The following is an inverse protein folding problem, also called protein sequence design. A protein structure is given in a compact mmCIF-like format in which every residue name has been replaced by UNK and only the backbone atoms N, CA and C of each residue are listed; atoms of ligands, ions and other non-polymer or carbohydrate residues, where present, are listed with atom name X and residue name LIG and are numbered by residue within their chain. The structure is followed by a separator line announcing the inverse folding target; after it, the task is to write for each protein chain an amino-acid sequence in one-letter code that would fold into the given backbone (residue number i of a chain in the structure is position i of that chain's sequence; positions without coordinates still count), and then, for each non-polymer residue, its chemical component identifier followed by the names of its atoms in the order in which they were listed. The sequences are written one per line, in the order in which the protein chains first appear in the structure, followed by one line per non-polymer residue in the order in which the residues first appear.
data_IF_429074464651
#
_entry.id   IF_429074464651
#
_cell.length_a   1.000
_cell.length_b   1.000
_cell.length_c   1.000
_cell.angle_alpha   90.00
_cell.angle_beta   90.00
_cell.angle_gamma   90.00
#
_symmetry.space_group_name_H-M   'P 1'
#
loop_
_entity.id
_entity.type
_entity.pdbx_description
1 polymer ?
#
# COMPACT_ATOMS: atom_id res chain seq x y z
N UNK A 1 0.48 25.06 -32.03
CA UNK A 1 -0.28 24.54 -32.28
C UNK A 1 0.15 22.67 -32.39
N UNK A 2 1.94 22.70 -32.50
CA UNK A 2 2.69 21.21 -32.39
C UNK A 2 2.25 21.08 -30.61
N UNK A 3 2.59 21.57 -29.64
CA UNK A 3 2.68 21.24 -28.84
C UNK A 3 0.77 21.21 -28.04
N UNK A 4 -0.06 21.50 -28.50
CA UNK A 4 -1.97 20.91 -28.40
C UNK A 4 -1.73 19.84 -29.03
N UNK A 5 -1.52 19.16 -30.05
CA UNK A 5 -1.60 18.06 -31.08
C UNK A 5 -1.26 16.98 -29.72
N UNK A 6 -0.23 17.03 -29.09
CA UNK A 6 0.52 16.33 -28.53
C UNK A 6 0.12 16.10 -27.00
N UNK A 7 -1.11 16.71 -26.61
CA UNK A 7 -2.20 16.19 -25.36
C UNK A 7 -3.21 15.71 -25.88
N UNK A 8 -3.61 15.18 -27.38
CA UNK A 8 -4.70 15.08 -27.92
C UNK A 8 -4.30 13.01 -27.94
N UNK A 9 -2.77 13.11 -27.89
CA UNK A 9 -2.23 11.28 -27.89
C UNK A 9 -2.14 10.82 -26.50
N UNK A 10 -3.11 10.24 -25.78
CA UNK A 10 -2.51 9.75 -24.43
C UNK A 10 -1.66 8.20 -24.45
N UNK A 11 -0.15 8.35 -24.00
CA UNK A 11 0.44 7.04 -24.56
C UNK A 11 0.88 6.46 -22.98
N UNK A 12 1.14 5.45 -22.48
CA UNK A 12 1.36 4.97 -21.77
C UNK A 12 2.81 5.17 -21.24
N UNK A 13 2.99 5.77 -20.04
CA UNK A 13 4.31 5.99 -19.45
C UNK A 13 5.24 4.79 -19.16
N UNK A 14 5.13 3.84 -19.61
CA UNK A 14 5.24 2.70 -19.11
C UNK A 14 4.88 1.26 -19.88
N UNK A 15 5.93 0.41 -20.34
CA UNK A 15 5.68 -0.59 -21.31
C UNK A 15 4.83 -1.84 -20.14
N UNK A 16 4.42 -2.71 -20.63
CA UNK A 16 2.81 -3.00 -20.02
C UNK A 16 1.90 -4.25 -20.53
N UNK A 17 1.15 -4.32 -19.56
CA UNK A 17 0.00 -4.94 -19.76
C UNK A 17 -1.63 -3.99 -19.39
N UNK A 18 -2.32 -3.13 -19.82
CA UNK A 18 -3.59 -3.09 -19.14
C UNK A 18 -3.96 -4.00 -18.24
N UNK A 19 -4.50 -3.74 -17.11
CA UNK A 19 -4.55 -4.08 -15.55
C UNK A 19 -6.52 -3.89 -15.96
N UNK A 20 -6.18 -2.74 -15.59
CA UNK A 20 -7.82 -1.79 -15.41
C UNK A 20 -7.82 -0.90 -16.40
N UNK A 21 -9.12 -0.63 -17.05
CA UNK A 21 -9.97 0.22 -17.85
C UNK A 21 -10.91 0.68 -17.25
N UNK A 22 -10.83 2.48 -17.14
CA UNK A 22 -12.32 3.34 -16.91
C UNK A 22 -13.23 2.82 -17.70
N UNK A 23 -14.80 2.27 -17.08
CA UNK A 23 -15.43 2.00 -17.86
C UNK A 23 -17.12 3.06 -17.63
N UNK A 24 -17.41 3.43 -18.17
CA UNK A 24 -17.71 3.97 -19.41
C UNK A 24 -16.43 4.63 -20.31
N UNK A 25 -15.56 4.30 -21.74
CA UNK A 25 -15.46 5.09 -22.19
C UNK A 25 -15.49 4.94 -23.71
N UNK A 26 -16.42 5.93 -24.07
CA UNK A 26 -17.09 5.93 -25.24
C UNK A 26 -16.33 7.07 -26.21
N UNK A 27 -16.39 6.50 -27.34
CA UNK A 27 -15.83 7.46 -28.84
C UNK A 27 -16.60 8.77 -28.73
N UNK A 28 -16.41 9.76 -28.35
CA UNK A 28 -17.27 11.20 -28.32
C UNK A 28 -16.92 11.58 -27.21
N UNK A 29 -16.49 10.84 -26.16
CA UNK A 29 -17.07 11.06 -24.77
C UNK A 29 -15.74 12.48 -24.45
N UNK A 30 -16.15 13.50 -23.52
CA UNK A 30 -15.92 14.31 -22.97
C UNK A 30 -14.66 14.23 -21.95
N UNK A 31 -13.39 14.01 -21.36
CA UNK A 31 -12.78 13.70 -20.38
C UNK A 31 -12.08 14.68 -19.65
N UNK A 32 -12.73 14.70 -18.29
CA UNK A 32 -11.97 16.12 -17.57
C UNK A 32 -10.30 15.64 -17.62
N UNK A 33 -9.68 16.80 -17.50
CA UNK A 33 -8.15 17.08 -17.38
C UNK A 33 -7.78 16.39 -15.89
N UNK A 34 -7.10 15.18 -15.56
CA UNK A 34 -6.18 14.33 -14.75
C UNK A 34 -7.55 13.40 -14.77
N UNK A 35 -8.02 12.93 -14.99
CA UNK A 35 -8.86 11.54 -15.41
C UNK A 35 -8.11 10.36 -15.39
N UNK A 36 -8.06 9.32 -14.68
CA UNK A 36 -7.60 7.93 -14.60
C UNK A 36 -8.06 6.98 -15.57
N UNK A 37 -7.96 7.06 -17.16
CA UNK A 37 -8.40 6.63 -17.89
C UNK A 37 -8.36 4.95 -18.12
N UNK A 38 -6.98 4.34 -17.36
CA UNK A 38 -6.83 3.03 -17.45
C UNK A 38 -5.32 2.81 -16.33
N UNK A 39 -5.11 1.88 -15.82
CA UNK A 39 -3.98 1.43 -15.07
C UNK A 39 -3.29 0.32 -15.83
N UNK A 40 -2.12 0.37 -15.99
CA UNK A 40 -1.06 -0.46 -16.43
C UNK A 40 0.06 -0.84 -15.74
N UNK A 41 -0.44 -2.13 -16.03
CA UNK A 41 1.32 -3.05 -14.86
C UNK A 41 1.98 -2.58 -15.79
N UNK A 42 3.39 -2.26 -15.06
CA UNK A 42 4.16 -2.48 -15.83
C UNK A 42 4.90 -4.10 -15.86
N UNK A 43 6.00 -3.92 -17.43
CA UNK A 43 6.09 -5.11 -17.33
C UNK A 43 7.13 -5.20 -15.99
N UNK A 44 7.68 -6.48 -15.98
CA UNK A 44 9.25 -6.69 -14.77
C UNK A 44 10.29 -6.13 -15.52
N UNK A 45 10.58 -5.44 -14.86
CA UNK A 45 12.30 -4.85 -15.67
C UNK A 45 13.12 -4.73 -14.63
N UNK A 46 14.43 -4.90 -15.21
CA UNK A 46 15.24 -4.79 -13.88
C UNK A 46 15.72 -4.20 -12.59
N UNK A 47 14.98 -3.00 -12.76
CA UNK A 47 14.54 -1.86 -11.71
C UNK A 47 13.42 -1.88 -11.26
N UNK A 48 12.37 -2.34 -11.16
CA UNK A 48 11.12 -2.76 -10.65
C UNK A 48 10.92 -4.27 -10.11
N UNK A 49 10.47 -4.80 -9.31
CA UNK A 49 9.79 -6.33 -9.11
C UNK A 49 8.57 -6.03 -9.63
N UNK A 50 8.32 -7.47 -10.51
CA UNK A 50 6.69 -8.08 -11.00
C UNK A 50 6.26 -7.55 -9.85
N UNK A 51 6.09 -8.12 -8.78
CA UNK A 51 5.13 -8.31 -7.71
C UNK A 51 5.91 -7.09 -6.50
N UNK A 52 4.74 -6.17 -5.88
CA UNK A 52 5.27 -5.38 -4.48
C UNK A 52 4.43 -5.81 -3.41
N UNK A 53 4.46 -6.35 -2.23
CA UNK A 53 3.78 -6.36 -1.34
C UNK A 53 4.10 -5.09 -0.52
N UNK A 54 2.71 -4.09 -0.63
CA UNK A 54 2.36 -3.20 0.51
C UNK A 54 1.92 -3.17 1.43
N UNK A 55 2.35 -3.34 3.08
CA UNK A 55 1.69 -2.90 4.14
C UNK A 55 1.61 -2.30 5.02
N UNK A 56 1.06 -2.58 6.21
CA UNK A 56 1.13 -1.34 6.97
C UNK A 56 1.03 -1.84 8.48
N UNK A 57 2.34 -1.25 9.29
CA UNK A 57 2.56 -1.78 11.14
C UNK A 57 2.45 -0.73 11.54
N UNK A 58 1.90 -0.97 12.94
CA UNK A 58 1.77 0.20 13.67
C UNK A 58 3.28 0.65 14.67
N UNK A 59 3.03 1.68 14.69
CA UNK A 59 4.10 2.63 15.29
C UNK A 59 4.57 2.22 16.32
N UNK A 60 3.73 0.87 17.43
CA UNK A 60 4.92 0.22 18.24
C UNK A 60 5.89 -0.90 18.00
N UNK A 61 5.51 -1.52 16.44
CA UNK A 61 5.94 -2.45 16.49
C UNK A 61 7.21 -2.01 15.08
N UNK A 62 7.31 -1.00 14.58
CA UNK A 62 8.08 -0.29 14.03
C UNK A 62 9.54 -0.59 14.11
N UNK A 63 9.74 -0.30 15.30
CA UNK A 63 11.47 -0.42 15.72
C UNK A 63 11.67 -1.48 16.08
N UNK A 64 11.39 -2.77 15.41
CA UNK A 64 10.97 -4.43 15.49
C UNK A 64 11.93 -5.04 14.82
N UNK A 65 11.96 -4.32 13.67
CA UNK A 65 12.45 -4.76 12.24
C UNK A 65 13.03 -3.40 11.73
N UNK A 66 13.83 -3.94 10.40
CA UNK A 66 14.17 -2.72 9.70
C UNK A 66 14.25 -3.61 8.33
N UNK A 67 14.66 -2.25 7.01
CA UNK A 67 15.17 -2.97 5.90
C UNK A 67 16.10 -4.29 5.59
N UNK A 68 15.86 -5.06 4.78
CA UNK A 68 16.05 -6.43 4.93
C UNK A 68 15.92 -7.73 5.74
N UNK A 69 14.39 -7.54 6.72
CA UNK A 69 14.16 -7.68 7.29
C UNK A 69 13.39 -9.15 6.85
N UNK A 70 14.03 -10.31 7.17
CA UNK A 70 12.34 -11.29 6.83
C UNK A 70 11.29 -11.53 6.85
N UNK A 71 10.56 -11.97 6.08
CA UNK A 71 8.78 -11.50 6.00
C UNK A 71 8.49 -12.68 4.60
N UNK A 72 6.98 -12.87 5.59
CA UNK A 72 5.99 -13.58 4.58
C UNK A 72 4.56 -13.28 4.66
N UNK A 73 4.61 -13.48 3.34
CA UNK A 73 2.84 -12.70 2.85
C UNK A 73 1.83 -14.22 2.79
N UNK A 74 1.32 -13.63 3.27
CA UNK A 74 0.24 -15.13 3.55
C UNK A 74 -1.32 -14.65 2.65
N UNK A 75 -1.60 -14.70 1.46
CA UNK A 75 -2.46 -14.87 0.80
C UNK A 75 -4.06 -14.82 1.80
N UNK A 76 -5.28 -14.05 1.69
CA UNK A 76 -6.51 -14.37 2.30
C UNK A 76 -7.08 -15.63 1.91
N UNK A 77 -6.83 -16.20 0.57
CA UNK A 77 -7.04 -17.48 -0.08
C UNK A 77 -6.22 -18.61 0.72
N UNK A 78 -6.76 -19.43 1.45
CA UNK A 78 -6.21 -20.53 1.76
C UNK A 78 -5.71 -21.67 1.02
N UNK A 79 -6.11 -21.51 -0.29
CA UNK A 79 -5.38 -22.21 -1.22
C UNK A 79 -4.08 -21.78 -1.89
N UNK A 80 -3.95 -20.77 -1.91
CA UNK A 80 -2.75 -19.89 -2.37
C UNK A 80 -1.61 -20.28 -1.52
N UNK A 81 -0.17 -21.10 -1.17
CA UNK A 81 0.59 -20.47 -1.08
C UNK A 81 1.07 -19.50 -0.35
N UNK A 82 2.21 -19.73 0.89
CA UNK A 82 2.34 -18.51 1.05
C UNK A 82 3.71 -17.69 0.87
N UNK A 83 3.68 -16.67 0.04
CA UNK A 83 5.36 -15.78 -0.46
C UNK A 83 6.07 -15.53 0.27
N UNK A 84 7.49 -16.27 0.70
CA UNK A 84 8.21 -15.63 1.10
C UNK A 84 8.83 -14.15 0.88
N UNK A 85 9.04 -13.50 1.56
CA UNK A 85 9.45 -11.71 1.25
C UNK A 85 10.56 -10.89 1.93
N UNK A 86 11.25 -10.47 1.32
CA UNK A 86 12.02 -9.45 2.43
C UNK A 86 11.79 -7.80 2.48
N UNK A 87 11.92 -7.18 3.47
CA UNK A 87 11.41 -6.19 3.76
C UNK A 87 12.44 -4.90 2.96
N UNK A 88 11.81 -4.50 1.84
CA UNK A 88 12.56 -3.45 0.96
C UNK A 88 12.92 -1.88 1.77
N UNK A 89 11.87 -1.74 1.94
CA UNK A 89 11.87 0.08 3.11
C UNK A 89 10.52 -0.01 3.70
N UNK A 90 10.72 0.76 5.17
CA UNK A 90 9.73 1.08 5.95
C UNK A 90 9.60 2.78 5.55
N UNK A 91 8.80 3.31 5.54
CA UNK A 91 8.60 4.40 5.34
C UNK A 91 8.86 5.53 6.72
N UNK A 92 9.37 6.64 7.07
CA UNK A 92 9.55 6.74 7.76
C UNK A 92 9.26 7.70 8.94
N UNK A 93 7.74 8.36 8.20
CA UNK A 93 6.73 9.14 8.42
C UNK A 93 5.08 8.01 8.66
N UNK A 94 4.35 8.42 9.29
CA UNK A 94 3.04 7.91 9.98
C UNK A 94 2.25 7.73 8.40
N UNK A 95 1.69 6.95 7.96
CA UNK A 95 0.59 7.51 6.88
C UNK A 95 -0.62 8.22 7.16
N UNK A 96 -0.61 8.97 6.45
CA UNK A 96 -1.92 10.75 7.03
C UNK A 96 -3.31 9.57 6.02
N UNK A 97 -3.18 8.71 4.52
CA UNK A 97 -4.11 8.14 4.18
C UNK A 97 -3.57 6.88 3.20
N UNK A 98 -4.57 5.94 3.08
CA UNK A 98 -4.61 4.91 2.72
C UNK A 98 -4.63 5.28 1.06
N UNK A 99 -4.29 6.36 0.56
CA UNK A 99 -4.42 6.52 -1.17
C UNK A 99 -3.79 5.75 -1.91
N UNK A 100 -2.76 4.25 -1.36
CA UNK A 100 -2.13 3.56 -2.35
C UNK A 100 -2.97 2.27 -2.54
N UNK A 101 -3.79 2.39 -1.04
CA UNK A 101 -4.70 0.90 -1.04
C UNK A 101 -5.62 1.25 -0.26
N UNK A 102 -6.84 1.49 -1.00
CA UNK A 102 -7.74 1.85 -0.10
C UNK A 102 -9.03 0.65 0.62
N UNK A 103 -8.60 -0.37 -0.43
CA UNK A 103 -9.17 -1.67 0.19
C UNK A 103 -8.74 -2.25 1.67
N UNK A 104 -7.41 -1.88 2.21
CA UNK A 104 -6.92 -2.07 3.74
C UNK A 104 -8.18 -0.74 4.63
N UNK A 105 -8.65 -0.15 4.19
CA UNK A 105 -9.24 0.52 5.18
C UNK A 105 -10.97 -0.55 5.49
N UNK A 106 -10.88 0.34 7.06
CA UNK A 106 -12.41 -0.92 7.49
C UNK A 106 -13.58 -0.73 6.95
N UNK A 107 -13.27 0.09 6.20
CA UNK A 107 -14.98 0.92 4.97
C UNK A 107 -14.88 0.07 4.06
N UNK A 108 -13.86 -0.48 3.53
CA UNK A 108 -14.27 -1.96 2.12
C UNK A 108 -13.81 -3.20 3.28
N UNK A 109 -13.84 -3.57 4.45
CA UNK A 109 -13.77 -4.67 4.90
C UNK A 109 -12.20 -5.50 5.04
N UNK A 110 -11.32 -3.93 4.74
CA UNK A 110 -9.74 -4.08 5.02
C UNK A 110 -9.70 -4.25 7.11
N UNK A 111 -8.31 -4.68 7.42
CA UNK A 111 -7.79 -4.64 8.71
C UNK A 111 -7.67 -2.86 8.79
N UNK A 112 -7.29 -2.22 8.65
CA UNK A 112 -6.90 -0.84 8.90
C UNK A 112 -8.30 -0.21 9.86
N UNK A 113 -8.26 0.23 10.84
CA UNK A 113 -9.36 0.94 11.23
C UNK A 113 -9.28 2.48 10.61
N UNK A 114 -9.86 3.05 10.06
CA UNK A 114 -10.12 4.43 8.88
C UNK A 114 -11.25 4.78 9.22
N UNK A 115 -11.04 6.42 8.74
CA UNK A 115 -12.33 7.25 8.55
C UNK A 115 -11.90 7.81 7.61
N UNK A 116 -13.08 8.61 7.15
CA UNK A 116 -13.48 9.26 5.40
C UNK A 116 -12.13 10.38 5.71
N UNK A 117 -11.12 10.69 5.08
CA UNK A 117 -10.51 11.64 5.03
C UNK A 117 -11.18 13.15 4.99
N UNK A 118 -10.81 14.46 5.11
CA UNK A 118 -11.27 15.47 5.08
C UNK A 118 -11.13 15.76 3.59
N UNK A 119 -12.33 16.64 3.26
CA UNK A 119 -12.23 16.88 1.59
C UNK A 119 -10.91 17.46 1.01
N UNK A 120 -10.21 18.30 1.79
CA UNK A 120 -8.50 18.78 1.11
C UNK A 120 -7.95 17.85 1.32
N UNK A 121 -7.71 16.88 1.65
CA UNK A 121 -6.92 15.43 1.50
C UNK A 121 -7.57 15.00 0.16
N UNK A 122 -8.68 14.66 -0.10
CA UNK A 122 -8.66 14.08 -1.54
C UNK A 122 -8.64 14.95 -2.80
N UNK A 123 -9.08 16.20 -2.48
CA UNK A 123 -8.71 16.94 -3.39
C UNK A 123 -7.09 17.23 -4.07
N UNK A 124 -5.91 17.22 -2.49
CA UNK A 124 -5.13 16.73 -3.39
C UNK A 124 -4.28 15.60 -3.96
N UNK A 125 -5.01 14.60 -3.75
CA UNK A 125 -5.04 13.41 -4.73
C UNK A 125 -5.56 13.36 -5.82
N UNK A 126 -6.37 14.51 -6.20
CA UNK A 126 -7.07 14.37 -7.64
C UNK A 126 -8.54 13.29 -7.64
N UNK A 127 -8.64 12.42 -6.55
CA UNK A 127 -10.17 11.94 -5.76
C UNK A 127 -11.03 12.38 -5.21
N UNK A 128 -11.87 11.34 -5.49
CA UNK A 128 -13.42 11.42 -5.12
C UNK A 128 -13.41 11.38 -3.05
N UNK A 129 -13.98 11.96 -2.77
CA UNK A 129 -14.23 12.88 -1.05
C UNK A 129 -14.66 10.95 -0.59
N UNK A 130 -15.19 10.21 -1.38
CA UNK A 130 -15.83 8.73 -0.81
C UNK A 130 -14.18 8.17 -0.50
N UNK A 131 -13.01 8.37 -1.40
CA UNK A 131 -12.14 7.06 -1.94
C UNK A 131 -11.43 7.41 -1.09
N UNK A 132 -10.91 8.40 -0.50
CA UNK A 132 -9.92 8.46 0.72
C UNK A 132 -10.10 8.33 2.18
N UNK A 133 -9.59 7.63 3.06
CA UNK A 133 -9.44 6.91 4.13
C UNK A 133 -8.08 7.40 4.71
N UNK A 134 -8.34 7.70 5.93
CA UNK A 134 -7.48 8.64 7.04
C UNK A 134 -7.33 6.74 8.56
N UNK A 135 -6.28 6.81 8.44
CA UNK A 135 -6.03 5.63 9.57
C UNK A 135 -6.36 6.69 10.83
N UNK A 136 -7.00 5.66 11.72
CA UNK A 136 -7.16 6.30 13.35
C UNK A 136 -5.88 5.76 14.02
N UNK A 137 -4.78 5.75 13.94
CA UNK A 137 -3.85 5.13 14.71
C UNK A 137 -2.75 5.16 13.91
N UNK A 138 -1.68 6.02 13.85
CA UNK A 138 -0.24 5.96 13.64
C UNK A 138 0.27 4.88 13.37
N UNK A 139 0.18 4.84 12.17
CA UNK A 139 0.60 3.53 11.00
C UNK A 139 2.05 3.99 10.09
N UNK A 140 2.56 3.25 10.07
CA UNK A 140 3.61 3.26 9.05
C UNK A 140 3.84 2.09 7.78
N UNK A 141 3.99 2.82 6.41
CA UNK A 141 3.93 2.03 5.26
C UNK A 141 4.75 0.80 5.07
N UNK A 142 5.12 -0.33 4.91
CA UNK A 142 5.87 -1.55 4.70
C UNK A 142 6.05 -1.57 3.09
N UNK A 143 7.50 -1.60 2.24
CA UNK A 143 7.29 -2.43 1.19
C UNK A 143 8.17 -3.80 1.70
N UNK A 144 7.68 -4.38 0.79
CA UNK A 144 8.50 -5.91 0.56
C UNK A 144 8.42 -6.59 -0.79
N UNK A 145 9.44 -7.25 -1.45
CA UNK A 145 9.80 -7.82 -2.18
C UNK A 145 9.53 -9.35 -2.14
N UNK A 146 9.01 -9.97 -2.89
CA UNK A 146 9.28 -11.65 -2.87
C UNK A 146 10.10 -11.98 -2.93
N UNK A 147 10.90 -12.81 -2.08
CA UNK A 147 12.22 -13.28 -1.89
C UNK A 147 12.18 -14.26 -3.11
N UNK A 148 13.09 -14.54 -3.89
CA UNK A 148 13.15 -15.31 -5.01
C UNK A 148 12.06 -15.11 -6.07
N UNK A 149 12.96 -15.11 -7.75
CA UNK A 149 12.14 -15.49 -8.82
C UNK A 149 11.25 -16.65 -8.88
N UNK A 150 9.85 -16.21 -8.39
CA UNK A 150 8.94 -17.11 -8.55
C UNK A 150 8.35 -18.16 -9.73
N UNK A 151 9.08 -18.54 -10.14
CA UNK A 151 8.65 -19.23 -11.70
C UNK A 151 7.26 -19.62 -11.58
N UNK A 152 6.03 -19.14 -11.78
CA UNK A 152 5.02 -19.24 -11.92
C UNK A 152 4.25 -18.03 -11.29
N UNK A 153 4.61 -16.93 -11.05
CA UNK A 153 3.77 -15.51 -10.93
C UNK A 153 3.37 -14.94 -11.79
N UNK A 154 3.53 -15.93 -12.88
CA UNK A 154 3.21 -15.08 -14.17
C UNK A 154 1.58 -14.99 -13.66
N UNK A 155 0.45 -15.39 -13.29
CA UNK A 155 -0.72 -15.14 -13.05
C UNK A 155 -1.35 -14.52 -12.00
N UNK A 156 0.27 -13.95 -10.90
CA UNK A 156 0.16 -13.20 -10.30
C UNK A 156 0.13 -11.67 -10.61
N UNK A 157 0.38 -11.47 -11.60
CA UNK A 157 1.13 -9.87 -11.70
C UNK A 157 -0.02 -9.07 -12.33
N UNK A 158 -0.98 -9.32 -12.47
CA UNK A 158 -2.20 -8.91 -12.96
C UNK A 158 -3.44 -8.40 -11.74
N UNK A 159 -3.47 -8.99 -10.38
CA UNK A 159 -4.27 -9.15 -9.66
C UNK A 159 -3.64 -8.31 -7.69
N UNK A 160 -4.34 -7.63 -7.93
CA UNK A 160 -4.47 -6.86 -6.34
C UNK A 160 -4.72 -7.76 -5.52
N UNK A 161 -4.32 -8.37 -4.19
CA UNK A 161 -4.57 -9.67 -3.39
C UNK A 161 -4.31 -8.96 -2.12
N UNK A 162 -5.26 -9.40 -1.06
CA UNK A 162 -5.17 -9.19 0.07
C UNK A 162 -4.37 -10.34 0.86
N UNK A 163 -3.58 -10.55 2.12
CA UNK A 163 -3.27 -10.55 3.34
C UNK A 163 -2.90 -10.04 4.39
N UNK A 164 -2.02 -11.19 5.23
CA UNK A 164 -0.91 -11.01 6.06
C UNK A 164 0.09 -10.86 5.54
N UNK A 165 1.21 -9.78 6.24
CA UNK A 165 2.60 -9.78 6.00
C UNK A 165 3.42 -9.76 7.40
N UNK A 166 3.71 -11.09 7.56
CA UNK A 166 4.24 -11.68 8.54
C UNK A 166 6.00 -10.75 8.90
N UNK A 167 6.15 -10.04 9.31
CA UNK A 167 7.82 -9.68 9.31
C UNK A 167 8.49 -10.27 10.27
N UNK A 168 9.69 -11.06 10.38
CA UNK A 168 10.39 -11.28 11.51
C UNK A 168 11.30 -10.02 12.19
N UNK A 169 10.82 -9.94 13.37
CA UNK A 169 11.51 -8.80 14.18
C UNK A 169 11.97 -9.19 15.36
N UNK A 170 12.87 -8.47 15.93
CA UNK A 170 13.55 -9.10 17.45
C UNK A 170 12.73 -9.06 18.25
N UNK A 171 13.49 -9.87 18.89
CA UNK A 171 12.68 -11.27 20.26
C UNK A 171 12.39 -10.14 20.88
N UNK A 172 11.28 -9.92 21.37
CA UNK A 172 11.13 -9.14 22.78
C UNK A 172 10.54 -9.74 23.82
N UNK A 173 10.59 -9.43 25.01
CA UNK A 173 9.98 -10.17 26.53
C UNK A 173 8.41 -9.52 26.35
N UNK A 174 7.66 -10.22 26.90
CA UNK A 174 6.34 -10.38 27.14
C UNK A 174 6.58 -8.99 28.45
N UNK A 175 7.18 -9.38 29.56
CA UNK A 175 8.02 -8.63 30.61
C UNK A 175 8.14 -7.65 30.08
N UNK A 176 9.45 -7.10 28.82
CA UNK A 176 9.93 -5.30 28.79
C UNK A 176 8.68 -5.23 28.29
N UNK A 177 7.55 -5.25 27.10
CA UNK A 177 6.24 -5.02 26.52
C UNK A 177 5.55 -4.05 27.69
N UNK A 178 5.33 -5.05 28.71
CA UNK A 178 4.38 -4.64 29.83
C UNK A 178 5.32 -3.37 30.84
N UNK A 179 6.72 -3.96 31.26
CA UNK A 179 7.20 -2.34 31.96
C UNK A 179 7.40 -1.53 30.88
N UNK A 180 7.44 -1.07 29.51
CA UNK A 180 7.39 0.11 28.67
C UNK A 180 5.85 0.69 28.28
N UNK A 181 5.06 -0.15 28.59
CA UNK A 181 3.14 0.36 28.70
C UNK A 181 2.82 0.85 29.91
N UNK A 182 3.51 0.14 31.23
CA UNK A 182 3.31 0.43 32.34
C UNK A 182 4.21 2.18 32.80
N UNK A 183 5.17 2.24 32.31
CA UNK A 183 5.99 3.25 31.77
C UNK A 183 5.83 4.47 31.42
N UNK A 184 5.20 4.31 30.44
CA UNK A 184 4.48 5.59 29.73
C UNK A 184 3.42 5.63 30.24
N UNK A 185 2.30 4.90 30.73
CA UNK A 185 1.80 5.59 31.60
C UNK A 185 1.87 6.31 32.78
N UNK A 186 3.04 6.14 33.55
CA UNK A 186 3.22 6.64 34.41
C UNK A 186 4.06 8.08 34.26
N UNK A 187 4.41 8.30 32.93
CA UNK A 187 5.34 9.13 32.68
C UNK A 187 3.97 10.59 31.83
N UNK A 188 2.81 9.61 31.28
CA UNK A 188 2.01 10.61 31.41
C UNK A 188 1.02 11.47 32.56
N UNK A 189 0.83 10.29 33.52
CA UNK A 189 0.37 11.22 34.80
C UNK A 189 1.38 11.74 35.60
N UNK A 190 2.80 11.65 35.55
CA UNK A 190 3.72 12.32 36.15
C UNK A 190 3.83 13.70 35.95
N UNK A 191 3.70 14.12 34.85
CA UNK A 191 3.44 15.45 33.86
C UNK A 191 2.48 16.20 34.06
N UNK A 192 1.20 16.41 34.87
CA UNK A 192 0.68 17.37 35.65
C UNK A 192 1.09 17.85 36.92
#
# INVERSE_FOLDING_TARGET
LKKRTALLEVRSPVDGRVADRTEPLAVGEWLPDGEALAVVAAAAGTDRPALEIVGYVSEQDINRFAAGASAKFIPEDALQPAIPASVEAVDGTAARHLGAVPELASHFGGAVASLPAPAEAAKSLGVDQGQVFAPKEAIYRVTAAPAGAQQGTAALDLQVRRGTLLIEGERESLAGRFARAAWSVLLRESNF
#
